data_IF_138535995013
#
_entry.id   IF_138535995013
#
_cell.length_a   1.000
_cell.length_b   1.000
_cell.length_c   1.000
_cell.angle_alpha   90.00
_cell.angle_beta   90.00
_cell.angle_gamma   90.00
#
_symmetry.space_group_name_H-M   'P 1'
#
loop_
_entity.id
_entity.type
_entity.pdbx_description
1 polymer ?
#
# COMPACT_ATOMS: atom_id res chain seq x y z
N UNK A 1 13.90 20.45 -14.42
CA UNK A 1 13.31 19.18 -13.41
C UNK A 1 14.44 18.20 -13.76
N UNK A 2 15.04 17.51 -12.93
CA UNK A 2 16.68 16.51 -12.91
C UNK A 2 16.06 15.05 -14.01
N UNK A 3 14.90 15.01 -13.70
CA UNK A 3 14.05 13.43 -14.20
C UNK A 3 12.80 14.07 -15.10
N UNK A 4 12.76 13.38 -16.23
CA UNK A 4 12.20 13.70 -17.72
C UNK A 4 10.66 12.97 -17.27
N UNK A 5 9.27 13.04 -17.77
CA UNK A 5 8.55 12.63 -17.65
C UNK A 5 8.09 10.79 -17.65
N UNK A 6 9.03 10.52 -18.65
CA UNK A 6 9.04 9.43 -19.19
C UNK A 6 9.89 8.34 -17.81
N UNK A 7 11.08 8.97 -17.44
CA UNK A 7 11.49 8.33 -15.90
C UNK A 7 10.68 8.53 -15.00
N UNK A 8 9.79 9.50 -14.85
CA UNK A 8 9.38 9.46 -13.43
C UNK A 8 8.31 8.61 -13.74
N UNK A 9 7.33 7.65 -14.71
CA UNK A 9 6.69 6.71 -14.96
C UNK A 9 7.31 5.86 -15.17
N UNK A 10 8.86 5.44 -15.45
CA UNK A 10 9.54 4.57 -15.35
C UNK A 10 9.52 4.11 -13.81
N UNK A 11 9.92 5.46 -12.65
CA UNK A 11 9.74 5.14 -11.49
C UNK A 11 8.79 4.82 -11.05
N UNK A 12 7.99 4.63 -11.40
CA UNK A 12 6.24 4.62 -10.81
C UNK A 12 5.76 2.88 -10.79
N UNK A 13 6.36 2.86 -11.83
CA UNK A 13 5.99 1.37 -12.55
C UNK A 13 6.96 0.34 -11.99
N UNK A 14 8.11 0.85 -11.61
CA UNK A 14 9.13 0.23 -10.83
C UNK A 14 8.67 0.13 -9.17
N UNK A 15 8.21 1.41 -8.66
CA UNK A 15 8.19 1.05 -7.50
C UNK A 15 6.55 0.22 -7.09
N UNK A 16 5.61 -0.11 -7.82
CA UNK A 16 4.10 -1.18 -8.33
C UNK A 16 5.38 -2.34 -8.24
N UNK A 17 5.80 -2.65 -9.21
CA UNK A 17 6.13 -4.20 -9.29
C UNK A 17 7.47 -4.66 -7.83
N UNK A 18 7.45 -3.69 -7.35
CA UNK A 18 8.55 -3.41 -6.20
C UNK A 18 7.69 -3.97 -5.10
N UNK A 19 6.59 -2.79 -4.87
CA UNK A 19 5.33 -3.78 -3.45
C UNK A 19 4.73 -4.85 -3.86
N UNK A 20 4.17 -5.06 -5.22
CA UNK A 20 3.48 -6.10 -5.85
C UNK A 20 4.33 -7.70 -5.04
N UNK A 21 6.02 -7.26 -5.48
CA UNK A 21 7.03 -8.89 -5.41
C UNK A 21 7.07 -8.58 -3.76
N UNK A 22 7.14 -7.55 -3.09
CA UNK A 22 7.15 -7.81 -1.56
C UNK A 22 6.08 -8.40 -1.00
N UNK A 23 4.63 -7.96 -1.27
CA UNK A 23 3.85 -8.71 -0.92
C UNK A 23 3.49 -10.05 -1.08
N UNK A 24 3.65 -10.39 -2.30
CA UNK A 24 3.95 -11.50 -2.37
C UNK A 24 4.46 -12.41 -2.13
N UNK A 25 6.03 -12.32 -1.34
CA UNK A 25 6.93 -12.55 -0.77
C UNK A 25 6.12 -12.53 0.69
N UNK A 26 5.47 -11.70 0.95
CA UNK A 26 5.09 -11.64 2.66
C UNK A 26 3.59 -13.06 2.30
N UNK A 27 3.36 -12.96 1.54
CA UNK A 27 1.60 -13.60 1.01
C UNK A 27 2.44 -14.97 1.27
N UNK A 28 3.76 -15.43 0.26
CA UNK A 28 4.29 -16.68 -0.11
C UNK A 28 4.79 -17.58 1.54
N UNK A 29 4.69 -16.19 2.39
CA UNK A 29 5.68 -16.42 3.77
C UNK A 29 5.46 -18.10 4.40
N UNK A 30 6.23 -18.59 4.95
CA UNK A 30 5.29 -20.40 5.57
C UNK A 30 5.38 -19.47 7.12
N UNK A 31 3.81 -19.73 7.52
CA UNK A 31 3.52 -19.48 8.68
C UNK A 31 3.00 -20.85 9.38
N UNK A 32 3.24 -21.07 10.58
CA UNK A 32 2.41 -22.24 11.39
C UNK A 32 0.71 -22.07 12.01
N UNK A 33 0.19 -22.49 12.66
CA UNK A 33 -1.36 -22.32 12.39
C UNK A 33 -1.53 -21.31 13.18
N UNK A 34 -0.75 -21.10 14.41
CA UNK A 34 -0.76 -20.42 16.01
C UNK A 34 -0.31 -18.98 15.37
N UNK A 35 0.72 -18.94 14.73
CA UNK A 35 1.00 -17.78 13.87
C UNK A 35 0.00 -16.80 13.11
N UNK A 36 -0.48 -17.80 12.35
CA UNK A 36 -1.47 -17.42 11.53
C UNK A 36 -3.05 -17.12 12.22
N UNK A 37 -3.20 -17.82 13.56
CA UNK A 37 -4.41 -17.41 14.44
C UNK A 37 -4.24 -15.99 14.88
N UNK A 38 -3.36 -16.05 15.51
CA UNK A 38 -2.81 -14.79 16.13
C UNK A 38 -2.81 -13.22 14.71
N UNK A 39 -2.00 -13.16 13.94
CA UNK A 39 -1.66 -12.13 13.33
C UNK A 39 -3.29 -12.35 12.51
N UNK A 40 -4.22 -13.12 12.28
CA UNK A 40 -5.24 -13.10 11.78
C UNK A 40 -6.60 -12.09 12.88
N UNK A 41 -6.28 -13.05 14.20
CA UNK A 41 -7.20 -12.11 15.39
C UNK A 41 -6.71 -10.82 15.23
N UNK A 42 -5.16 -10.44 15.34
CA UNK A 42 -5.06 -8.89 15.41
C UNK A 42 -5.61 -7.87 14.91
N UNK A 43 -5.62 -8.26 13.39
CA UNK A 43 -5.81 -8.12 12.03
C UNK A 43 -7.44 -7.17 11.83
N UNK A 44 -8.25 -8.68 12.42
CA UNK A 44 -9.59 -8.18 12.61
C UNK A 44 -10.31 -7.74 13.30
N UNK A 45 -9.38 -7.60 14.72
CA UNK A 45 -9.37 -7.28 15.56
C UNK A 45 -9.48 -5.25 15.73
N UNK A 46 -8.61 -4.81 14.77
CA UNK A 46 -7.96 -3.91 13.95
C UNK A 46 -9.31 -2.94 13.04
N UNK A 47 -9.74 -4.17 12.60
CA UNK A 47 -10.58 -3.72 11.55
C UNK A 47 -12.19 -3.24 12.07
N UNK A 48 -12.66 -4.57 12.85
CA UNK A 48 -13.89 -4.77 13.16
C UNK A 48 -14.73 -3.82 13.61
N UNK A 49 -13.96 -2.40 14.42
CA UNK A 49 -14.92 -1.33 14.32
C UNK A 49 -14.41 -0.35 13.55
N UNK A 50 -13.76 -0.38 12.43
CA UNK A 50 -13.03 0.81 11.91
C UNK A 50 -13.97 0.96 10.66
N UNK A 51 -14.14 2.47 10.65
CA UNK A 51 -14.97 3.11 10.01
C UNK A 51 -14.54 3.54 8.56
N UNK A 52 -14.76 4.24 7.30
CA UNK A 52 -13.92 4.36 6.20
C UNK A 52 -13.03 5.31 6.31
N UNK A 53 -13.16 6.26 7.24
CA UNK A 53 -12.15 7.22 7.99
C UNK A 53 -10.82 6.67 8.38
N UNK A 54 -11.27 5.83 9.01
CA UNK A 54 -10.15 4.99 9.85
C UNK A 54 -9.39 4.51 8.73
N UNK A 55 -9.88 3.29 7.95
CA UNK A 55 -9.88 2.61 6.66
C UNK A 55 -8.62 3.83 6.04
N UNK A 56 -9.14 5.09 5.66
CA UNK A 56 -8.87 6.27 5.04
C UNK A 56 -7.27 6.62 5.66
N UNK A 57 -7.39 6.92 7.46
CA UNK A 57 -6.27 7.61 8.04
C UNK A 57 -5.26 6.38 8.36
N UNK A 58 -5.20 4.98 8.15
CA UNK A 58 -4.43 4.23 8.09
C UNK A 58 -3.52 3.92 7.21
N UNK A 59 -4.34 4.21 5.43
CA UNK A 59 -3.50 4.24 4.40
C UNK A 59 -2.92 5.58 4.54
N UNK A 60 -3.11 6.59 4.41
CA UNK A 60 -2.75 8.06 4.44
C UNK A 60 -1.58 7.92 5.17
N UNK A 61 -1.19 7.99 6.33
CA UNK A 61 -0.16 7.67 7.22
C UNK A 61 0.74 7.16 6.95
N UNK A 62 0.53 5.59 6.27
CA UNK A 62 1.48 4.67 5.54
C UNK A 62 1.96 5.34 4.32
N UNK A 63 0.89 5.91 3.51
CA UNK A 63 1.78 6.64 2.49
C UNK A 63 2.76 7.50 2.46
N UNK A 64 1.94 8.82 3.64
CA UNK A 64 2.49 9.99 3.68
C UNK A 64 4.47 9.63 4.36
N UNK A 65 4.53 8.68 4.80
CA UNK A 65 5.55 7.83 5.31
C UNK A 65 6.50 7.77 4.13
N UNK A 66 5.74 6.89 3.09
CA UNK A 66 6.48 6.40 1.62
C UNK A 66 6.96 7.59 0.67
N UNK A 67 6.21 8.83 1.10
CA UNK A 67 7.18 9.88 0.49
C UNK A 67 8.36 10.69 1.06
N UNK A 68 8.79 9.91 1.98
CA UNK A 68 10.11 10.40 3.01
C UNK A 68 11.55 9.57 2.34
N UNK A 69 12.39 10.38 1.70
CA UNK A 69 13.61 10.01 1.18
C UNK A 69 14.17 8.44 1.65
N UNK A 70 14.47 7.20 1.18
CA UNK A 70 15.21 6.18 1.83
C UNK A 70 13.66 5.62 2.51
N UNK A 71 13.02 6.35 3.54
CA UNK A 71 12.37 5.87 4.59
C UNK A 71 11.26 5.22 4.43
N UNK A 72 10.97 6.09 3.05
CA UNK A 72 9.80 5.77 2.03
C UNK A 72 9.76 4.27 1.17
N UNK A 73 11.07 3.60 0.93
CA UNK A 73 10.98 1.90 0.47
C UNK A 73 11.43 1.33 1.06
N UNK A 74 11.66 1.65 3.00
CA UNK A 74 11.91 0.67 3.71
C UNK A 74 10.20 0.28 4.30
N UNK A 75 9.30 1.53 4.48
CA UNK A 75 8.16 1.62 5.07
C UNK A 75 7.44 0.54 3.58
N UNK A 76 7.33 0.95 2.39
CA UNK A 76 7.10 0.43 1.49
C UNK A 76 6.98 -1.43 1.49
N UNK A 77 8.22 -1.94 1.89
CA UNK A 77 9.03 -2.82 2.68
C UNK A 77 8.03 -3.27 3.25
N UNK A 78 7.69 -2.82 4.67
CA UNK A 78 7.25 -3.14 5.48
C UNK A 78 5.67 -3.23 5.27
N UNK A 79 5.12 -2.67 4.76
CA UNK A 79 3.32 -2.41 4.76
C UNK A 79 3.64 -3.50 4.11
N UNK A 80 4.26 -3.76 2.39
CA UNK A 80 3.91 -4.78 1.36
C UNK A 80 3.80 -6.35 1.72
N UNK A 81 4.69 -6.09 2.68
CA UNK A 81 5.37 -7.34 3.07
C UNK A 81 3.90 -7.94 4.59
N UNK A 82 3.85 -6.75 5.47
CA UNK A 82 2.70 -7.25 6.14
C UNK A 82 1.38 -7.37 5.43
N UNK A 83 1.12 -6.15 4.61
CA UNK A 83 -0.14 -7.08 4.00
C UNK A 83 -0.52 -8.23 3.64
N UNK A 84 0.94 -9.12 2.88
CA UNK A 84 1.08 -10.24 2.33
C UNK A 84 0.81 -11.38 3.65
N UNK A 85 1.48 -10.60 4.48
CA UNK A 85 1.63 -11.65 5.92
C UNK A 85 -0.13 -12.17 6.04
N UNK A 86 -0.78 -11.00 6.33
CA UNK A 86 -2.15 -10.88 6.67
C UNK A 86 -3.28 -11.94 6.05
N UNK A 87 -2.90 -11.53 4.45
CA UNK A 87 -3.79 -12.34 3.17
C UNK A 87 -3.64 -13.92 3.60
N UNK A 88 -1.95 -14.02 3.92
CA UNK A 88 -1.98 -15.41 3.88
C UNK A 88 -2.32 -16.18 5.33
N UNK A 89 -2.16 -15.06 6.36
CA UNK A 89 -3.05 -15.71 7.26
C UNK A 89 -4.51 -15.97 7.18
N UNK A 90 -5.20 -15.31 6.82
CA UNK A 90 -6.92 -15.36 6.18
C UNK A 90 -6.87 -16.52 5.26
N UNK A 91 -6.26 -16.61 4.38
CA UNK A 91 -6.00 -18.07 3.59
C UNK A 91 -5.65 -19.07 4.09
N UNK A 92 -4.78 -18.98 5.11
CA UNK A 92 -4.13 -20.39 6.38
C UNK A 92 -5.59 -20.89 6.42
N UNK A 93 -6.49 -20.19 7.21
CA UNK A 93 -7.30 -20.58 7.85
C UNK A 93 -8.84 -20.88 7.24
N UNK A 94 -9.36 -20.07 5.60
CA UNK A 94 -10.35 -20.40 5.10
C UNK A 94 -9.49 -22.15 4.17
N UNK A 95 -10.45 -22.76 4.13
CA UNK A 95 -10.86 -23.55 3.56
C UNK A 95 -10.71 -23.59 1.85
N UNK A 96 -10.51 -22.15 1.53
CA UNK A 96 -10.13 -21.41 0.09
C UNK A 96 -8.93 -22.05 -0.17
N UNK A 97 -9.30 -22.75 -1.28
CA UNK A 97 -7.57 -23.13 -2.58
C UNK A 97 -7.26 -21.81 -2.66
N UNK A 98 -5.80 -21.80 -2.69
CA UNK A 98 -4.58 -20.85 -3.21
C UNK A 98 -5.07 -19.94 -4.27
N UNK A 99 -6.13 -19.08 -4.35
CA UNK A 99 -6.03 -18.34 -5.57
C UNK A 99 -4.86 -17.40 -5.42
N UNK A 100 -4.11 -16.76 -6.94
CA UNK A 100 -3.61 -16.08 -6.90
C UNK A 100 -3.80 -14.62 -5.92
N UNK A 101 -2.72 -14.91 -4.78
CA UNK A 101 -2.92 -13.24 -4.01
C UNK A 101 -2.83 -12.21 -4.87
N UNK A 102 -2.16 -11.51 -5.94
CA UNK A 102 -2.16 -10.47 -6.51
C UNK A 102 -3.97 -9.78 -6.83
N UNK A 103 -4.69 -10.97 -6.99
CA UNK A 103 -6.48 -10.75 -7.34
C UNK A 103 -6.83 -9.67 -6.28
N UNK A 104 -6.49 -9.77 -5.18
CA UNK A 104 -6.37 -8.64 -4.47
C UNK A 104 -6.67 -6.61 -5.45
N UNK A 105 -5.22 -6.86 -5.81
CA UNK A 105 -5.01 -5.44 -6.84
C UNK A 105 -5.82 -5.37 -7.98
N UNK A 106 -6.70 -6.33 -8.53
CA UNK A 106 -7.66 -6.07 -9.20
C UNK A 106 -9.16 -5.37 -8.73
N UNK A 107 -9.48 -5.48 -7.58
CA UNK A 107 -10.23 -4.74 -6.65
C UNK A 107 -10.00 -3.07 -6.56
N UNK A 108 -11.27 -2.46 -7.26
CA UNK A 108 -11.20 -0.81 -7.35
C UNK A 108 -9.87 -0.38 -5.84
N UNK A 109 -10.49 -0.88 -4.68
CA UNK A 109 -9.46 -0.46 -3.76
C UNK A 109 -8.39 -0.56 -4.02
N UNK A 110 -7.72 -2.26 -3.97
CA UNK A 110 -6.55 -2.57 -4.56
C UNK A 110 -6.06 -1.59 -5.50
N UNK A 111 -6.26 -1.46 -6.35
CA UNK A 111 -6.16 -0.43 -7.40
C UNK A 111 -5.38 0.30 -7.07
N UNK A 112 -6.47 1.57 -6.15
CA UNK A 112 -5.70 2.68 -5.82
C UNK A 112 -5.20 2.54 -4.88
N UNK A 113 -5.07 2.06 -3.80
CA UNK A 113 -4.25 1.48 -3.07
C UNK A 113 -2.31 1.35 -4.03
N UNK A 114 -2.22 -0.09 -4.42
CA UNK A 114 -1.16 0.01 -5.29
C UNK A 114 -0.26 1.33 -6.22
N UNK A 115 -1.37 1.89 -6.78
CA UNK A 115 -1.63 3.26 -7.65
C UNK A 115 -0.63 4.23 -6.48
N UNK A 116 -1.04 4.46 -5.87
CA UNK A 116 -0.53 5.83 -4.28
C UNK A 116 0.64 5.30 -3.48
N UNK A 117 0.63 4.03 -3.08
CA UNK A 117 1.77 3.72 -2.89
C UNK A 117 3.33 3.26 -3.77
N UNK A 118 2.67 3.29 -5.04
CA UNK A 118 3.76 3.02 -6.03
C UNK A 118 4.26 4.72 -6.23
N UNK A 119 3.51 5.88 -6.47
CA UNK A 119 3.34 7.26 -6.41
C UNK A 119 4.19 7.75 -5.31
N UNK A 120 3.87 7.38 -3.83
CA UNK A 120 4.61 7.78 -2.76
C UNK A 120 5.83 7.46 -2.44
N UNK A 121 6.29 6.28 -3.22
CA UNK A 121 7.39 5.28 -3.06
C UNK A 121 8.28 6.05 -4.52
N UNK A 122 8.00 6.14 -5.67
CA UNK A 122 8.82 6.61 -6.69
C UNK A 122 9.05 8.06 -6.48
N UNK A 123 8.10 8.93 -5.78
CA UNK A 123 8.88 10.17 -5.25
C UNK A 123 9.46 10.09 -4.28
N UNK A 124 9.70 9.40 -3.34
CA UNK A 124 10.27 9.43 -2.51
C UNK A 124 12.15 9.23 -3.04
N UNK A 125 11.85 8.44 -3.46
CA UNK A 125 12.95 8.23 -4.59
C UNK A 125 13.95 9.19 -5.46
N UNK A 126 12.78 9.58 -6.19
CA UNK A 126 12.95 10.98 -6.77
C UNK A 126 13.83 12.12 -6.51
N UNK A 127 12.71 12.34 -4.98
CA UNK A 127 13.47 13.23 -3.95
C UNK A 127 14.56 13.12 -3.55
N UNK A 128 14.91 11.48 -2.99
CA UNK A 128 16.51 11.29 -2.61
C UNK A 128 17.42 11.41 -3.89
N UNK A 129 17.23 11.50 -4.87
CA UNK A 129 18.10 11.66 -5.75
C UNK A 129 18.64 13.07 -6.51
N UNK A 130 17.20 13.70 -6.21
CA UNK A 130 17.03 16.04 -6.42
C UNK A 130 18.24 16.06 -5.32
N UNK A 131 17.58 15.52 -3.79
CA UNK A 131 18.54 16.25 -2.91
C UNK A 131 20.21 15.61 -2.70
N UNK A 132 20.36 14.08 -3.16
CA UNK A 132 22.39 14.20 -3.26
C UNK A 132 22.40 15.12 -4.34
N UNK A 133 21.87 15.21 -5.61
CA UNK A 133 22.45 15.56 -6.97
C UNK A 133 22.63 17.62 -6.22
N UNK A 134 22.16 18.33 -5.28
CA UNK A 134 21.65 19.37 -4.82
C UNK A 134 21.03 20.38 -5.57
N UNK A 135 19.73 19.72 -6.33
CA UNK A 135 19.03 19.89 -7.34
C UNK A 135 17.31 19.77 -6.75
N UNK A 136 17.36 19.95 -5.20
CA UNK A 136 15.85 20.52 -4.96
C UNK A 136 15.72 21.56 -4.90
N UNK A 137 14.37 21.87 -5.92
CA UNK A 137 13.99 23.27 -5.75
C UNK A 137 12.04 23.14 -5.61
N UNK A 138 12.13 25.14 -5.88
CA UNK A 138 10.25 24.99 -5.13
C UNK A 138 9.60 23.62 -5.97
N UNK A 139 9.81 24.05 -7.43
CA UNK A 139 9.30 22.91 -8.28
C UNK A 139 8.98 21.71 -8.13
N UNK A 140 10.28 21.12 -6.94
CA UNK A 140 10.44 19.55 -6.34
C UNK A 140 9.31 19.63 -5.41
N UNK A 141 9.15 20.73 -4.62
CA UNK A 141 8.05 20.68 -3.67
C UNK A 141 7.05 20.94 -4.27
N UNK A 142 7.01 21.36 -5.10
CA UNK A 142 5.43 21.63 -5.91
C UNK A 142 4.50 20.37 -6.29
N UNK A 143 5.60 19.77 -7.03
CA UNK A 143 5.16 18.15 -7.48
C UNK A 143 4.82 17.14 -6.28
N UNK A 144 5.70 17.19 -5.07
CA UNK A 144 5.52 16.52 -3.93
C UNK A 144 3.68 16.74 -3.47
N UNK A 145 3.24 18.08 -3.23
CA UNK A 145 2.34 19.08 -2.93
C UNK A 145 0.88 17.93 -3.59
N UNK A 146 1.31 18.29 -5.00
CA UNK A 146 0.22 17.69 -5.82
C UNK A 146 0.08 16.05 -6.01
N UNK A 147 1.24 15.45 -5.40
CA UNK A 147 1.14 14.14 -5.66
C UNK A 147 0.50 13.41 -3.98
N UNK A 148 1.20 13.68 -3.16
CA UNK A 148 0.50 13.77 -1.66
C UNK A 148 -0.93 13.94 -1.91
N UNK A 149 -1.74 15.59 -2.66
CA UNK A 149 -2.76 15.70 -2.71
C UNK A 149 -3.75 14.67 -4.01
N UNK A 150 -3.01 13.77 -4.48
CA UNK A 150 -3.50 12.62 -5.53
C UNK A 150 -3.78 11.60 -4.58
N UNK A 151 -3.08 10.88 -4.22
CA UNK A 151 -2.68 10.28 -3.07
C UNK A 151 -3.65 10.02 -1.94
N UNK A 152 -3.93 11.37 -1.39
CA UNK A 152 -5.28 11.50 -0.36
C UNK A 152 -6.27 11.21 -0.76
N UNK A 153 -6.70 11.63 -1.97
CA UNK A 153 -7.92 11.32 -2.70
C UNK A 153 -7.44 10.86 -3.32
N UNK A 154 -6.76 9.36 -3.84
CA UNK A 154 -6.93 7.88 -3.89
C UNK A 154 -7.39 6.80 -2.88
N UNK A 155 -6.74 7.66 -2.01
CA UNK A 155 -7.10 6.79 -0.75
C UNK A 155 -8.14 6.80 -0.12
N UNK A 156 -8.45 8.02 0.02
CA UNK A 156 -10.03 8.33 0.54
C UNK A 156 -11.34 7.31 -0.32
N UNK A 157 -11.05 7.72 -2.17
CA UNK A 157 -11.86 6.91 -2.53
C UNK A 157 -11.72 5.34 -2.44
N UNK A 158 -10.65 4.69 -2.20
CA UNK A 158 -10.47 3.36 -1.53
C UNK A 158 -11.01 2.91 -0.79
N UNK A 159 -10.95 3.78 0.43
CA UNK A 159 -11.15 3.41 1.62
C UNK A 159 -12.83 3.44 1.40
N UNK A 160 -13.22 4.49 0.97
CA UNK A 160 -14.70 4.34 1.08
C UNK A 160 -15.62 2.88 -0.25
N UNK A 161 -15.09 2.56 -0.67
CA UNK A 161 -14.97 1.34 -1.76
C UNK A 161 -14.66 0.00 -0.69
N UNK A 162 -13.58 -0.17 0.02
CA UNK A 162 -13.47 -0.77 0.74
C UNK A 162 -14.24 -1.11 2.24
N UNK A 163 -14.81 -0.05 2.41
CA UNK A 163 -15.30 0.05 3.90
C UNK A 163 -16.89 -0.73 3.25
N UNK A 164 -17.50 -0.23 2.18
CA UNK A 164 -18.29 -0.62 1.51
C UNK A 164 -18.57 -1.79 1.34
N UNK A 165 -17.46 -2.67 0.43
CA UNK A 165 -17.36 -4.11 0.55
C UNK A 165 -17.29 -4.93 1.70
N UNK A 166 -16.53 -4.30 2.81
CA UNK A 166 -16.49 -4.99 4.05
C UNK A 166 -18.02 -5.05 4.87
N UNK A 167 -18.57 -3.63 4.41
CA UNK A 167 -19.92 -3.71 5.25
C UNK A 167 -21.09 -4.60 4.94
N UNK A 168 -21.09 -4.61 3.13
CA UNK A 168 -21.68 -5.30 2.55
C UNK A 168 -22.33 -7.10 2.63
N UNK A 169 -20.60 -7.60 3.12
CA UNK A 169 -20.25 -8.90 3.41
C UNK A 169 -21.68 -9.38 4.33
N UNK A 170 -22.88 -10.37 4.32
CA UNK A 170 -23.63 -10.63 5.50
C UNK A 170 -22.94 -11.04 6.65
N UNK A 171 -22.74 -10.39 7.90
CA UNK A 171 -22.62 -10.81 9.20
C UNK A 171 -23.41 -12.27 9.73
N UNK A 172 -22.99 -13.16 8.91
CA UNK A 172 -23.42 -14.32 8.84
C UNK A 172 -22.45 -15.18 9.70
N UNK A 173 -22.39 -15.01 11.02
CA UNK A 173 -21.87 -16.08 12.20
C UNK A 173 -22.97 -16.60 13.05
#
# INVERSE_FOLDING_TARGET
>A
MLITFKKRLVFFFIAMLFFLSIFYIGFSFRMDESFSKELSKNFINQISDIDEFGIFLNNLKIALVMFIPVIGLVMGTISGFSTGLVFNSIMNLSDVAHSNPLVIFLTPFGILELVSYGLAISRGCILFFEILKKKFTKKSLFYLLIEVALVSGMLFVGAIIEWMMIENIPKRL
#
